data_IF_542936354980
#
_entry.id   IF_542936354980
#
_cell.length_a   1.000
_cell.length_b   1.000
_cell.length_c   1.000
_cell.angle_alpha   90.00
_cell.angle_beta   90.00
_cell.angle_gamma   90.00
#
_symmetry.space_group_name_H-M   'P 1'
#
loop_
_entity.id
_entity.type
_entity.pdbx_description
1 polymer ?
#
# COMPACT_ATOMS: atom_id res chain seq x y z
N UNK A 1 -45.58 -13.40 -22.21
CA UNK A 1 -44.08 -13.82 -22.28
C UNK A 1 -43.72 -12.60 -22.14
N UNK A 2 -42.26 -12.72 -21.58
CA UNK A 2 -41.74 -11.19 -21.71
C UNK A 2 -41.99 -10.37 -19.95
N UNK A 3 -41.57 -11.24 -19.22
CA UNK A 3 -41.05 -10.71 -17.85
C UNK A 3 -39.46 -10.70 -18.45
N UNK A 4 -39.38 -9.09 -18.90
CA UNK A 4 -37.99 -9.16 -19.32
C UNK A 4 -37.39 -8.73 -17.80
N UNK A 5 -36.66 -9.82 -17.34
CA UNK A 5 -35.53 -10.49 -16.51
C UNK A 5 -35.06 -9.12 -15.99
N UNK A 6 -35.29 -8.70 -14.92
CA UNK A 6 -34.85 -7.62 -13.92
C UNK A 6 -32.81 -8.02 -14.10
N UNK A 7 -32.08 -7.62 -14.59
CA UNK A 7 -31.02 -7.88 -14.62
C UNK A 7 -30.23 -7.24 -12.85
N UNK A 8 -29.61 -8.34 -11.96
CA UNK A 8 -29.50 -8.54 -10.90
C UNK A 8 -28.88 -7.49 -10.59
N UNK A 9 -29.45 -6.81 -9.36
CA UNK A 9 -29.04 -5.66 -8.87
C UNK A 9 -27.62 -5.33 -9.37
N UNK A 10 -27.73 -4.05 -10.27
CA UNK A 10 -26.80 -3.08 -10.37
C UNK A 10 -26.72 -2.22 -9.05
N UNK A 11 -25.82 -2.96 -8.17
CA UNK A 11 -25.20 -2.58 -6.86
C UNK A 11 -25.44 -1.10 -7.14
N UNK A 12 -26.08 -0.14 -7.26
CA UNK A 12 -25.44 1.28 -6.55
C UNK A 12 -24.33 1.39 -5.49
N UNK A 13 -23.52 1.15 -6.27
CA UNK A 13 -22.04 1.32 -5.28
C UNK A 13 -22.49 3.25 -5.66
N UNK A 14 -23.37 3.42 -4.71
CA UNK A 14 -23.28 4.87 -4.56
C UNK A 14 -22.02 5.61 -3.93
N UNK A 15 -21.15 6.10 -4.90
CA UNK A 15 -20.72 7.17 -4.78
C UNK A 15 -19.35 6.92 -3.59
N UNK A 16 -18.82 5.54 -3.48
CA UNK A 16 -17.17 5.60 -2.87
C UNK A 16 -16.50 5.71 -4.30
N UNK A 17 -15.24 7.18 -3.90
CA UNK A 17 -14.80 7.43 -5.13
C UNK A 17 -13.44 6.39 -5.18
N UNK A 18 -13.91 4.97 -6.31
CA UNK A 18 -13.17 3.97 -6.21
C UNK A 18 -11.89 4.25 -7.46
N UNK A 19 -11.58 5.17 -7.51
CA UNK A 19 -10.43 5.86 -8.35
C UNK A 19 -8.55 4.71 -7.35
N UNK A 20 -7.97 4.14 -8.41
CA UNK A 20 -6.71 3.48 -7.73
C UNK A 20 -5.91 4.41 -7.91
N UNK A 21 -5.85 5.29 -7.76
CA UNK A 21 -5.18 6.90 -7.56
C UNK A 21 -4.32 7.05 -6.45
N UNK A 22 -5.54 7.46 -5.79
CA UNK A 22 -4.84 7.74 -4.18
C UNK A 22 -3.85 6.71 -3.46
N UNK A 23 -4.64 5.31 -3.39
CA UNK A 23 -3.75 3.98 -3.54
C UNK A 23 -2.76 4.19 -3.93
N UNK A 24 -2.45 3.91 -5.21
CA UNK A 24 -1.07 4.14 -5.95
C UNK A 24 -0.18 5.02 -5.17
N UNK A 25 -0.71 6.53 -5.56
CA UNK A 25 0.39 7.65 -4.54
C UNK A 25 0.92 7.36 -3.30
N UNK A 26 0.05 7.03 -2.51
CA UNK A 26 0.47 6.38 -1.27
C UNK A 26 1.28 5.16 -1.35
N UNK A 27 0.99 4.10 -2.25
CA UNK A 27 2.25 3.19 -2.73
C UNK A 27 3.19 3.76 -2.81
N UNK A 28 3.49 4.37 -4.36
CA UNK A 28 4.41 5.12 -4.60
C UNK A 28 5.69 5.96 -3.26
N UNK A 29 4.72 6.66 -2.96
CA UNK A 29 5.34 7.54 -2.02
C UNK A 29 6.16 7.08 -0.73
N UNK A 30 5.35 5.54 -0.16
CA UNK A 30 6.18 4.85 0.28
C UNK A 30 7.24 3.82 -0.22
N UNK A 31 7.02 3.83 -1.53
CA UNK A 31 8.51 3.21 -1.93
C UNK A 31 9.62 4.34 -1.79
N UNK A 32 9.08 5.55 -2.75
CA UNK A 32 10.37 6.50 -2.64
C UNK A 32 11.04 7.07 -0.62
N UNK A 33 9.94 6.77 -0.13
CA UNK A 33 10.19 7.26 1.44
C UNK A 33 11.35 5.92 1.86
N UNK A 34 10.99 4.52 1.27
CA UNK A 34 11.98 3.06 1.60
C UNK A 34 13.45 3.45 1.01
N UNK A 35 12.71 3.87 -0.02
CA UNK A 35 13.85 3.87 -0.81
C UNK A 35 15.94 5.08 -0.44
N UNK A 36 15.04 5.67 0.07
CA UNK A 36 16.02 6.96 0.81
C UNK A 36 16.35 6.17 2.50
N UNK A 37 15.65 5.51 2.72
CA UNK A 37 15.87 4.98 3.98
C UNK A 37 16.67 3.49 4.30
N UNK A 38 16.91 2.57 2.84
CA UNK A 38 17.83 1.84 2.75
C UNK A 38 19.39 2.16 3.64
N UNK A 39 20.39 3.58 2.79
CA UNK A 39 21.29 3.54 3.39
C UNK A 39 21.16 3.44 4.60
N UNK A 40 20.58 3.84 5.52
CA UNK A 40 20.33 4.22 7.27
C UNK A 40 20.34 3.08 7.40
N UNK A 41 19.35 2.35 7.05
CA UNK A 41 18.90 0.90 7.59
C UNK A 41 19.70 -0.26 7.67
N UNK A 42 20.87 0.01 6.18
CA UNK A 42 22.24 -0.52 6.01
C UNK A 42 23.33 -0.74 7.03
N UNK A 43 23.13 0.78 7.10
CA UNK A 43 24.32 1.24 8.23
C UNK A 43 24.17 0.30 9.85
N UNK A 44 22.63 0.78 10.17
CA UNK A 44 22.12 0.08 11.46
C UNK A 44 22.03 -1.41 11.16
N UNK A 45 21.83 -2.30 10.10
CA UNK A 45 22.46 -3.34 10.53
C UNK A 45 23.94 -4.47 10.22
N UNK A 46 24.87 -3.37 9.70
CA UNK A 46 25.93 -3.46 9.76
C UNK A 46 26.46 -4.05 10.63
N UNK A 47 26.08 -3.61 11.64
CA UNK A 47 26.89 -4.34 13.44
C UNK A 47 26.58 -5.43 13.33
N UNK A 48 25.26 -6.52 12.58
CA UNK A 48 24.88 -7.35 12.57
C UNK A 48 25.18 -8.36 11.52
N UNK A 49 25.46 -8.06 10.49
CA UNK A 49 25.04 -8.93 9.25
C UNK A 49 26.38 -8.52 8.27
N UNK A 50 27.21 -7.34 8.47
CA UNK A 50 28.08 -6.85 7.43
C UNK A 50 28.31 -7.10 5.97
N UNK A 51 28.90 -7.50 5.53
CA UNK A 51 28.88 -7.43 3.64
C UNK A 51 27.69 -7.65 3.18
N UNK A 52 26.13 -8.11 4.39
CA UNK A 52 25.29 -8.66 3.86
C UNK A 52 23.81 -7.74 4.28
N UNK A 53 24.38 -6.40 4.79
CA UNK A 53 23.56 -5.88 5.60
C UNK A 53 22.66 -4.90 4.34
N UNK A 54 23.27 -4.63 3.69
CA UNK A 54 22.78 -4.00 2.36
C UNK A 54 21.43 -4.97 1.57
N UNK A 55 21.56 -6.12 1.42
CA UNK A 55 20.96 -7.07 1.08
C UNK A 55 19.65 -7.20 2.93
N UNK A 56 20.01 -7.23 3.53
CA UNK A 56 19.21 -6.96 4.50
C UNK A 56 18.36 -6.08 4.43
N UNK A 57 18.73 -4.77 4.46
CA UNK A 57 17.80 -3.97 4.61
C UNK A 57 17.29 -3.39 3.04
N UNK A 58 17.55 -4.13 1.66
CA UNK A 58 16.53 -3.83 0.87
C UNK A 58 15.44 -5.34 0.93
N UNK A 59 15.73 -6.06 1.65
CA UNK A 59 14.87 -7.48 2.02
C UNK A 59 13.88 -7.12 2.72
N UNK A 60 13.97 -6.60 4.01
CA UNK A 60 13.37 -5.52 4.92
C UNK A 60 12.61 -4.87 4.28
N UNK A 61 13.31 -3.84 3.16
CA UNK A 61 12.38 -3.15 2.81
C UNK A 61 11.07 -3.27 1.87
N UNK A 62 11.63 -4.38 0.99
CA UNK A 62 10.31 -4.67 0.14
C UNK A 62 9.25 -6.01 0.93
N UNK A 63 9.20 -6.28 2.13
CA UNK A 63 8.35 -6.46 2.98
C UNK A 63 7.91 -5.53 3.73
N UNK A 64 8.41 -4.23 4.35
CA UNK A 64 7.80 -3.59 5.36
C UNK A 64 6.86 -2.55 4.59
N UNK A 65 7.74 -2.20 3.26
CA UNK A 65 6.97 -0.91 2.55
C UNK A 65 5.31 -1.34 1.96
N UNK A 66 5.08 -2.79 1.33
CA UNK A 66 3.91 -3.02 0.89
C UNK A 66 3.10 -3.00 2.41
N UNK A 67 3.03 -3.76 3.76
CA UNK A 67 2.56 -3.67 4.76
C UNK A 67 1.95 -1.86 5.30
N UNK A 68 2.99 -1.13 5.40
CA UNK A 68 2.69 0.39 5.72
C UNK A 68 2.07 0.39 5.03
N UNK A 69 2.48 0.76 3.25
CA UNK A 69 1.22 0.89 2.62
C UNK A 69 -0.36 0.77 2.87
N UNK A 70 -0.42 -0.60 3.15
CA UNK A 70 -1.81 -1.62 3.27
C UNK A 70 -2.45 -0.79 4.55
N UNK A 71 -1.46 -0.26 5.32
CA UNK A 71 -2.45 0.01 6.68
C UNK A 71 -2.31 1.87 6.36
N UNK A 72 -1.02 2.64 6.00
CA UNK A 72 -1.68 3.93 5.51
C UNK A 72 -3.10 3.76 4.58
N UNK A 73 -3.24 3.56 3.85
CA UNK A 73 -4.76 3.08 3.22
C UNK A 73 -5.78 2.55 3.68
N UNK A 74 -5.65 2.02 4.72
CA UNK A 74 -6.82 1.35 5.55
C UNK A 74 -6.86 2.55 6.85
N UNK A 75 -5.81 3.37 7.25
CA UNK A 75 -5.95 4.60 7.87
C UNK A 75 -6.94 5.96 7.30
N UNK A 76 -6.12 6.13 5.94
CA UNK A 76 -6.80 6.81 4.55
C UNK A 76 -8.30 6.75 4.93
N UNK A 77 -8.60 5.76 4.43
CA UNK A 77 -10.09 5.43 3.94
C UNK A 77 -11.35 5.40 5.62
N UNK A 78 -10.49 4.83 7.03
CA UNK A 78 -11.11 4.96 7.80
C UNK A 78 -11.02 6.82 8.28
N UNK A 79 -10.38 7.60 7.98
CA UNK A 79 -10.45 9.12 8.45
C UNK A 79 -11.24 9.43 7.55
N UNK A 80 -11.36 9.33 6.43
CA UNK A 80 -12.37 9.72 5.18
C UNK A 80 -13.67 9.10 5.71
N UNK A 81 -14.07 8.49 6.43
CA UNK A 81 -15.46 7.69 6.53
C UNK A 81 -15.83 7.49 5.37
N UNK A 82 -15.00 6.74 4.40
CA UNK A 82 -15.49 5.98 3.29
C UNK A 82 -15.53 4.01 3.65
N UNK A 83 -14.93 4.07 5.05
CA UNK A 83 -15.87 2.81 5.46
C UNK A 83 -16.62 2.23 6.54
#
# INVERSE_FOLDING_TARGET
MKDAGALPNRSDSLGRYSSPWPERLVFCLCLVCSVLLIPEASEALDGHMGEMSLIGAVASAAILTPLVADLLIRAMYRAMKLR
#
